data_IF_905246347044
#
_entry.id   IF_905246347044
#
_cell.length_a   1.000
_cell.length_b   1.000
_cell.length_c   1.000
_cell.angle_alpha   90.00
_cell.angle_beta   90.00
_cell.angle_gamma   90.00
#
_symmetry.space_group_name_H-M   'P 1'
#
loop_
_entity.id
_entity.type
_entity.pdbx_description
1 polymer ?
#
# COMPACT_ATOMS: atom_id res chain seq x y z
N UNK A 1 13.38 6.06 19.88
CA UNK A 1 12.54 6.04 18.40
C UNK A 1 10.93 5.96 19.23
N UNK A 2 11.13 5.31 20.09
CA UNK A 2 9.65 4.88 20.34
C UNK A 2 8.79 6.14 21.37
N UNK A 3 9.55 7.09 21.47
CA UNK A 3 8.90 8.35 22.47
C UNK A 3 8.55 9.23 21.57
N UNK A 4 8.75 9.21 20.76
CA UNK A 4 8.12 10.30 19.39
C UNK A 4 6.53 10.25 18.84
N UNK A 5 6.48 8.71 18.62
CA UNK A 5 4.81 8.39 18.20
C UNK A 5 3.71 8.62 19.22
N UNK A 6 4.41 8.29 20.96
CA UNK A 6 3.38 8.41 21.55
C UNK A 6 2.73 9.66 21.92
N UNK A 7 3.48 10.58 21.79
CA UNK A 7 3.11 12.29 22.17
C UNK A 7 1.96 12.11 20.50
N UNK A 8 2.66 12.03 19.28
CA UNK A 8 1.86 12.25 18.14
C UNK A 8 0.06 11.88 17.86
N UNK A 9 0.19 10.56 18.68
CA UNK A 9 -1.09 9.52 18.52
C UNK A 9 -1.84 10.31 19.71
N UNK A 10 -1.24 10.68 21.00
CA UNK A 10 -2.11 11.40 21.48
C UNK A 10 -2.67 12.76 21.22
N UNK A 11 -1.62 13.79 20.34
CA UNK A 11 -2.34 14.93 19.81
C UNK A 11 -3.37 14.56 19.10
N UNK A 12 -3.64 13.34 17.92
CA UNK A 12 -4.33 13.31 16.99
C UNK A 12 -5.58 12.47 18.20
N UNK A 13 -5.73 11.90 19.11
CA UNK A 13 -6.81 11.19 19.64
C UNK A 13 -7.28 12.58 20.34
N UNK A 14 -6.72 13.63 20.64
CA UNK A 14 -7.32 15.02 21.02
C UNK A 14 -7.60 15.44 20.15
N UNK A 15 -7.40 15.73 18.62
CA UNK A 15 -7.57 16.37 17.93
C UNK A 15 -9.42 16.27 17.76
N UNK A 16 -9.43 14.71 17.53
CA UNK A 16 -10.73 13.65 17.13
C UNK A 16 -11.64 13.98 18.23
N UNK A 17 -11.04 13.66 19.85
CA UNK A 17 -12.01 14.11 21.09
C UNK A 17 -12.61 15.64 21.33
N UNK A 18 -11.78 16.52 20.69
CA UNK A 18 -12.16 17.79 21.25
C UNK A 18 -12.59 18.83 20.22
N UNK A 19 -12.83 18.08 18.89
CA UNK A 19 -12.89 18.95 18.02
C UNK A 19 -11.79 20.01 17.49
N UNK A 20 -10.78 20.02 17.56
CA UNK A 20 -9.65 21.15 17.79
C UNK A 20 -8.62 20.80 16.57
N UNK A 21 -8.69 21.85 15.56
CA UNK A 21 -7.45 21.74 14.35
C UNK A 21 -6.46 21.51 14.91
N UNK A 22 -5.54 20.68 14.54
CA UNK A 22 -3.50 20.22 15.00
C UNK A 22 -3.05 20.81 12.96
N UNK A 23 -2.14 21.63 13.29
CA UNK A 23 -1.14 21.20 12.14
C UNK A 23 -0.72 19.80 11.86
N UNK A 24 -0.53 18.95 11.24
CA UNK A 24 -0.16 17.76 11.38
C UNK A 24 1.01 18.03 9.00
N UNK A 25 2.30 17.82 9.12
CA UNK A 25 2.76 17.25 8.13
C UNK A 25 2.17 16.39 7.68
N UNK A 26 2.96 15.86 6.41
CA UNK A 26 2.50 14.66 5.57
C UNK A 26 2.86 13.40 6.15
N UNK A 27 4.13 13.54 6.66
CA UNK A 27 5.02 12.34 7.29
C UNK A 27 4.36 12.02 8.30
N UNK A 28 3.88 13.15 9.62
CA UNK A 28 2.83 13.18 10.69
C UNK A 28 1.80 11.85 10.69
N UNK A 29 0.98 12.37 9.57
CA UNK A 29 -0.17 11.78 8.96
C UNK A 29 -0.43 10.09 7.95
N UNK A 30 1.12 10.24 7.30
CA UNK A 30 1.27 8.85 6.98
C UNK A 30 1.65 7.75 8.45
N UNK A 31 2.58 8.39 9.44
CA UNK A 31 3.01 7.62 10.44
C UNK A 31 1.41 7.27 11.42
N UNK A 32 0.30 8.17 11.43
CA UNK A 32 -0.95 8.10 12.47
C UNK A 32 -1.35 7.19 11.73
N UNK A 33 -1.54 6.69 10.73
CA UNK A 33 -2.38 6.01 9.46
C UNK A 33 -2.07 4.66 9.65
N UNK A 34 -0.73 4.61 9.48
CA UNK A 34 0.30 3.40 9.75
C UNK A 34 0.13 2.83 11.15
N UNK A 35 -0.18 3.19 11.89
CA UNK A 35 0.12 3.34 13.47
C UNK A 35 -1.00 2.34 13.92
N UNK A 36 -2.67 3.31 13.40
CA UNK A 36 -3.19 2.46 13.57
C UNK A 36 -4.09 1.12 12.96
N UNK A 37 -3.71 1.04 11.63
CA UNK A 37 -3.48 0.44 10.90
C UNK A 37 -2.40 -1.07 11.14
N UNK A 38 -1.81 -0.99 11.66
CA UNK A 38 -0.99 -1.93 12.11
C UNK A 38 -1.44 -2.38 13.67
N UNK A 39 -2.10 -1.61 14.61
CA UNK A 39 -3.23 -1.97 15.47
C UNK A 39 -3.83 -2.82 15.29
N UNK A 40 -4.41 -2.50 14.05
CA UNK A 40 -6.11 -3.07 13.70
C UNK A 40 -7.07 -2.52 14.10
N UNK A 41 -6.58 -0.89 13.87
CA UNK A 41 -7.41 0.03 14.48
C UNK A 41 -8.38 0.78 12.92
N UNK A 42 -9.05 -0.31 12.46
CA UNK A 42 -9.46 0.37 10.93
C UNK A 42 -9.93 1.59 10.86
N UNK A 43 -11.12 2.10 11.73
CA UNK A 43 -11.77 3.23 12.26
C UNK A 43 -10.80 4.38 12.37
N UNK A 44 -10.47 4.21 13.23
CA UNK A 44 -9.26 5.12 13.51
C UNK A 44 -8.16 5.05 12.36
N UNK A 45 -7.95 4.10 11.69
CA UNK A 45 -7.09 4.56 10.28
C UNK A 45 -7.99 5.68 9.42
N UNK A 46 -9.00 4.77 9.01
CA UNK A 46 -10.07 5.74 8.18
C UNK A 46 -10.05 7.20 8.27
N UNK A 47 -10.35 7.71 9.76
CA UNK A 47 -9.93 9.20 10.57
C UNK A 47 -9.22 9.59 10.02
N UNK A 48 -7.77 9.14 10.60
CA UNK A 48 -6.52 9.75 9.87
C UNK A 48 -6.23 9.64 8.21
N UNK A 49 -6.84 8.65 7.89
CA UNK A 49 -6.88 9.02 5.93
C UNK A 49 -7.99 10.36 5.86
N UNK A 50 -8.97 10.34 6.25
CA UNK A 50 -9.95 11.74 6.29
C UNK A 50 -9.20 12.98 6.52
N UNK A 51 -8.23 13.11 7.24
CA UNK A 51 -7.75 14.27 7.83
C UNK A 51 -6.11 14.61 6.83
N UNK A 52 -6.02 13.37 6.33
CA UNK A 52 -5.14 13.52 5.62
C UNK A 52 -5.23 14.07 4.07
N UNK A 53 -6.57 13.07 3.34
CA UNK A 53 -7.20 13.86 2.30
C UNK A 53 -6.99 15.20 2.30
N UNK A 54 -8.13 15.93 3.41
CA UNK A 54 -8.38 16.99 3.16
C UNK A 54 -7.11 18.31 3.34
N UNK A 55 -5.99 18.01 4.07
CA UNK A 55 -4.84 18.52 4.86
C UNK A 55 -4.33 18.54 2.77
N UNK A 56 -3.94 17.10 2.58
CA UNK A 56 -2.73 16.98 1.54
C UNK A 56 -3.67 15.88 0.45
N UNK A 57 -4.69 16.54 -0.26
CA UNK A 57 -5.86 15.76 -1.17
C UNK A 57 -4.74 15.36 -2.58
N UNK A 58 -3.96 15.34 -2.94
CA UNK A 58 -2.61 14.72 -3.64
C UNK A 58 -1.84 14.09 -3.31
N UNK A 59 -2.11 13.66 -1.59
CA UNK A 59 -0.55 12.71 -1.66
C UNK A 59 -0.55 11.22 -1.91
N UNK A 60 -0.27 10.62 -2.87
CA UNK A 60 0.21 9.30 -3.49
C UNK A 60 -0.09 8.30 -2.66
N UNK A 61 1.26 8.72 -1.24
CA UNK A 61 1.37 7.50 -0.25
C UNK A 61 0.34 8.11 0.64
N UNK A 62 -0.55 8.64 1.13
CA UNK A 62 -1.93 8.61 1.88
C UNK A 62 -3.06 7.58 1.29
N UNK A 63 -3.03 7.98 -0.14
CA UNK A 63 -3.86 6.99 -1.09
C UNK A 63 -3.71 5.75 -1.13
N UNK A 64 -2.44 5.50 -1.19
CA UNK A 64 -1.64 4.16 -1.06
C UNK A 64 -2.11 3.22 -0.40
N UNK A 65 -2.22 4.40 1.50
CA UNK A 65 -2.47 3.43 2.53
C UNK A 65 -3.79 3.36 2.34
N UNK A 66 -4.64 4.48 2.19
CA UNK A 66 -5.93 4.03 2.07
C UNK A 66 -6.36 2.92 1.32
N UNK A 67 -5.79 2.87 -0.12
CA UNK A 67 -6.18 1.97 -0.78
C UNK A 67 -5.67 0.14 -0.10
N UNK A 68 -5.00 0.11 0.91
CA UNK A 68 -4.74 -0.62 1.87
C UNK A 68 -5.82 -1.29 2.63
N UNK A 69 -5.83 -0.26 3.15
CA UNK A 69 -7.25 -0.10 4.50
C UNK A 69 -8.80 -0.60 3.47
N UNK A 70 -8.88 -0.17 2.44
CA UNK A 70 -10.00 -0.51 1.38
C UNK A 70 -9.90 -2.10 1.13
N UNK A 71 -8.89 -2.43 0.85
CA UNK A 71 -8.23 -3.93 0.56
C UNK A 71 -8.46 -4.38 1.67
N UNK A 72 -8.33 -4.31 3.33
CA UNK A 72 -8.37 -4.99 4.26
C UNK A 72 -9.92 -5.07 4.83
N UNK A 73 -10.91 -4.15 4.34
CA UNK A 73 -12.43 -4.00 4.50
C UNK A 73 -13.01 -5.09 3.58
N UNK A 74 -12.28 -5.44 2.63
CA UNK A 74 -12.68 -6.09 1.29
C UNK A 74 -13.51 -5.20 0.04
N UNK A 75 -13.53 -3.98 0.18
CA UNK A 75 -13.85 -2.57 -0.53
C UNK A 75 -12.75 -2.92 -1.88
N UNK A 76 -12.51 -3.83 -2.83
CA UNK A 76 -11.39 -4.09 -3.64
C UNK A 76 -11.43 -3.65 -4.40
N UNK A 77 -12.97 -3.41 -5.35
CA UNK A 77 -13.21 -2.26 -6.67
C UNK A 77 -12.94 -0.76 -6.10
N UNK A 78 -13.46 -0.26 -4.99
CA UNK A 78 -12.89 0.94 -4.62
C UNK A 78 -11.52 1.28 -4.28
N UNK A 79 -10.48 0.52 -4.02
CA UNK A 79 -9.49 0.86 -3.78
C UNK A 79 -8.49 0.25 -5.16
N UNK A 80 -9.21 -0.10 -6.73
CA UNK A 80 -9.31 -0.32 -7.79
C UNK A 80 -9.78 1.41 -8.65
N UNK A 81 -10.29 1.50 -8.47
CA UNK A 81 -10.70 2.62 -8.67
C UNK A 81 -9.87 4.09 -8.37
N UNK A 82 -9.34 3.64 -6.79
CA UNK A 82 -8.81 4.88 -6.52
C UNK A 82 -7.63 4.89 -7.12
N UNK A 83 -6.82 3.95 -7.01
CA UNK A 83 -5.09 3.55 -7.51
C UNK A 83 -5.25 4.09 -9.55
N UNK A 84 -6.81 3.47 -9.77
CA UNK A 84 -6.35 3.69 -11.16
C UNK A 84 -6.58 5.16 -11.79
N UNK A 85 -7.05 6.08 -10.99
CA UNK A 85 -7.52 7.45 -11.31
C UNK A 85 -6.14 7.66 -10.95
N UNK A 86 -5.45 7.50 -10.01
CA UNK A 86 -3.69 7.92 -9.72
C UNK A 86 -3.11 7.99 -10.46
N UNK A 87 -2.97 6.74 -11.09
CA UNK A 87 -2.40 6.28 -12.15
C UNK A 87 -2.69 6.99 -13.81
N UNK A 88 -3.83 8.05 -13.91
CA UNK A 88 -4.03 8.71 -14.96
C UNK A 88 -2.99 9.84 -14.65
N UNK A 89 -3.04 10.35 -13.54
CA UNK A 89 -2.16 11.80 -13.40
C UNK A 89 -0.65 11.48 -12.97
N UNK A 90 -0.15 10.19 -13.00
CA UNK A 90 1.25 9.75 -12.70
C UNK A 90 1.55 8.07 -12.84
N UNK A 91 1.36 7.80 -14.45
CA UNK A 91 1.33 6.72 -15.14
C UNK A 91 2.56 6.24 -15.04
N UNK A 92 3.77 6.85 -14.83
CA UNK A 92 4.70 5.68 -14.57
C UNK A 92 5.21 5.55 -12.91
N UNK A 93 4.62 6.04 -11.45
CA UNK A 93 4.70 5.64 -10.42
C UNK A 93 4.67 4.31 -10.46
N UNK A 94 5.90 3.92 -10.12
CA UNK A 94 6.60 2.00 -9.29
C UNK A 94 5.16 1.77 -8.18
N UNK A 95 5.43 2.79 -7.26
CA UNK A 95 4.51 2.14 -6.07
C UNK A 95 3.39 2.23 -6.63
N UNK A 96 2.26 3.16 -7.44
CA UNK A 96 1.24 3.04 -7.43
C UNK A 96 0.79 1.98 -8.43
N UNK A 97 1.41 1.85 -9.38
CA UNK A 97 1.88 -0.01 -10.58
C UNK A 97 1.55 -1.00 -9.41
N UNK A 98 2.68 -1.16 -8.60
CA UNK A 98 2.51 -2.04 -7.71
C UNK A 98 1.66 -2.09 -6.78
N UNK A 99 0.89 -1.23 -6.23
CA UNK A 99 -0.37 -1.24 -5.67
C UNK A 99 -1.81 -1.77 -6.76
N UNK A 100 -1.65 -1.35 -7.54
CA UNK A 100 -2.37 -1.81 -8.48
C UNK A 100 -2.16 -3.30 -8.51
N UNK A 101 -0.84 -4.10 -8.75
CA UNK A 101 -0.75 -5.80 -8.72
C UNK A 101 -0.88 -6.35 -7.50
N UNK A 102 -1.59 -5.55 -6.70
CA UNK A 102 -1.67 -6.16 -5.34
C UNK A 102 -3.32 -5.78 -5.69
N UNK A 103 -3.89 -5.44 -5.84
CA UNK A 103 -5.26 -5.43 -5.85
C UNK A 103 -5.77 -6.08 -7.15
N UNK A 104 -5.15 -6.48 -8.10
CA UNK A 104 -5.40 -7.47 -9.39
C UNK A 104 -5.13 -8.65 -8.71
N UNK A 105 -4.20 -8.48 -8.06
CA UNK A 105 -4.60 -9.96 -6.97
C UNK A 105 -4.91 -10.59 -6.40
N UNK A 106 -5.79 -9.31 -5.65
CA UNK A 106 -7.02 -9.79 -4.72
C UNK A 106 -7.95 -9.87 -5.53
N UNK A 107 -8.21 -9.13 -6.77
CA UNK A 107 -9.24 -9.72 -7.58
C UNK A 107 -9.42 -10.69 -8.48
N UNK A 108 -8.33 -12.35 -8.13
CA UNK A 108 -8.25 -12.93 -9.29
C UNK A 108 -7.19 -12.51 -10.42
N UNK A 109 -7.59 -11.81 -10.83
CA UNK A 109 -6.97 -11.01 -12.63
C UNK A 109 -5.25 -11.53 -12.32
N UNK A 110 -4.65 -12.91 -11.91
CA UNK A 110 -3.41 -12.86 -12.13
C UNK A 110 -2.57 -12.56 -13.26
N UNK A 111 -3.24 -13.25 -14.53
CA UNK A 111 -2.48 -12.82 -15.80
C UNK A 111 -2.03 -11.26 -16.11
N UNK A 112 -3.43 -10.49 -15.71
CA UNK A 112 -2.67 -9.20 -16.08
C UNK A 112 -2.09 -8.19 -14.90
N UNK A 113 -2.32 -8.44 -13.61
CA UNK A 113 -0.98 -8.33 -12.27
C UNK A 113 0.11 -8.95 -13.27
N UNK A 114 0.90 -9.98 -13.58
CA UNK A 114 2.11 -10.66 -14.08
C UNK A 114 2.50 -9.95 -15.25
N UNK A 115 1.75 -9.43 -16.01
CA UNK A 115 1.79 -8.42 -17.60
C UNK A 115 2.41 -7.30 -16.30
N UNK A 116 2.11 -6.42 -16.03
CA UNK A 116 2.32 -5.18 -15.26
C UNK A 116 3.97 -5.18 -14.58
N UNK A 117 3.67 -6.73 -13.32
CA UNK A 117 4.96 -6.84 -12.46
C UNK A 117 6.10 -6.46 -13.45
N UNK A 118 5.70 -7.45 -14.81
CA UNK A 118 6.79 -7.87 -15.39
C UNK A 118 7.67 -6.49 -15.69
N UNK A 119 6.98 -5.56 -16.43
CA UNK A 119 7.68 -4.52 -16.57
C UNK A 119 7.75 -3.00 -15.95
N UNK A 120 7.42 -3.19 -14.15
CA UNK A 120 7.78 -2.71 -12.94
C UNK A 120 9.48 -2.77 -13.26
N UNK A 121 10.48 -1.48 -13.33
CA UNK A 121 11.72 -1.47 -13.30
C UNK A 121 12.16 -2.37 -11.85
N UNK A 122 13.40 -2.86 -11.99
CA UNK A 122 13.87 -3.55 -10.85
C UNK A 122 14.68 -2.59 -10.15
N UNK A 123 14.43 -1.48 -8.73
CA UNK A 123 14.64 -0.72 -7.97
C UNK A 123 15.12 -1.53 -7.09
N UNK A 124 15.79 -1.55 -5.95
CA UNK A 124 16.46 -2.34 -5.27
C UNK A 124 15.25 -2.61 -4.10
N UNK A 125 14.57 -1.42 -3.57
CA UNK A 125 13.84 -1.79 -2.84
C UNK A 125 12.64 -2.51 -2.82
N UNK A 126 11.67 -2.05 -4.09
CA UNK A 126 10.91 -2.94 -4.73
C UNK A 126 11.04 -4.42 -5.07
N UNK A 127 12.34 -4.72 -5.54
CA UNK A 127 12.92 -5.59 -6.37
C UNK A 127 12.24 -6.79 -5.50
N UNK A 128 12.27 -7.33 -3.87
CA UNK A 128 11.82 -8.48 -3.43
C UNK A 128 10.54 -8.69 -3.75
N UNK A 129 9.77 -7.57 -2.81
CA UNK A 129 8.22 -7.49 -3.17
C UNK A 129 7.39 -7.91 -4.28
N UNK A 130 8.02 -7.79 -5.77
CA UNK A 130 7.56 -7.66 -7.06
C UNK A 130 7.94 -8.98 -7.45
N UNK A 131 9.12 -9.64 -7.24
CA UNK A 131 9.06 -11.39 -7.16
C UNK A 131 8.34 -11.88 -6.29
N UNK A 132 8.29 -11.64 -4.97
CA UNK A 132 7.34 -11.85 -4.07
C UNK A 132 5.80 -12.54 -4.59
N UNK A 133 4.90 -11.17 -5.43
CA UNK A 133 3.70 -11.54 -6.38
C UNK A 133 4.08 -11.77 -7.24
N UNK A 134 4.84 -11.76 -7.98
CA UNK A 134 5.09 -12.54 -9.24
C UNK A 134 4.83 -13.84 -9.05
N UNK A 135 5.92 -14.41 -7.47
CA UNK A 135 5.54 -15.90 -6.86
C UNK A 135 3.97 -16.54 -6.89
N UNK A 136 3.76 -15.64 -5.93
CA UNK A 136 1.83 -16.00 -5.58
C UNK A 136 0.91 -15.76 -6.71
N UNK A 137 1.53 -15.22 -7.68
CA UNK A 137 0.63 -14.70 -9.09
C UNK A 137 0.16 -16.37 -9.87
N UNK A 138 2.01 -16.79 -9.98
CA UNK A 138 2.46 -17.98 -10.75
C UNK A 138 1.66 -19.05 -9.95
N UNK A 139 2.01 -19.19 -8.43
CA UNK A 139 1.21 -20.42 -7.78
C UNK A 139 -0.46 -20.62 -7.75
N UNK A 140 -1.09 -19.09 -8.14
CA UNK A 140 -2.45 -19.20 -7.84
C UNK A 140 -2.77 -19.67 -9.74
N UNK A 141 -1.79 -19.38 -10.69
CA UNK A 141 -2.25 -20.13 -11.85
C UNK A 141 -1.87 -21.31 -12.04
N UNK A 142 -1.09 -21.98 -10.91
CA UNK A 142 -0.56 -23.16 -10.79
C UNK A 142 0.28 -23.79 -12.11
N UNK A 143 1.31 -22.61 -12.75
CA UNK A 143 2.17 -22.42 -13.16
C UNK A 143 3.90 -22.75 -12.56
N UNK A 144 3.79 -24.17 -11.86
CA UNK A 144 5.13 -24.17 -11.16
C UNK A 144 6.21 -24.49 -11.59
N UNK A 145 6.58 -23.94 -12.71
CA UNK A 145 7.60 -24.20 -13.84
C UNK A 145 8.01 -22.89 -13.33
N UNK A 146 7.33 -21.79 -13.69
CA UNK A 146 7.53 -20.36 -13.84
C UNK A 146 7.62 -19.68 -11.90
N UNK A 147 6.79 -20.42 -11.04
CA UNK A 147 7.23 -20.50 -9.77
C UNK A 147 8.46 -20.62 -9.46
N UNK A 148 8.59 -21.68 -9.55
CA UNK A 148 10.06 -22.90 -9.21
C UNK A 148 11.57 -20.96 -9.96
N UNK A 149 11.37 -20.87 -11.32
CA UNK A 149 11.99 -19.73 -11.36
C UNK A 149 12.30 -18.50 -10.69
N UNK A 150 11.03 -18.03 -10.04
CA UNK A 150 11.16 -16.85 -9.97
C UNK A 150 11.51 -17.30 -8.23
N UNK A 151 11.04 -18.67 -7.54
CA UNK A 151 11.41 -18.93 -5.81
C UNK A 151 13.22 -18.63 -6.01
N UNK A 152 13.56 -19.41 -7.43
CA UNK A 152 15.25 -19.61 -7.34
C UNK A 152 16.18 -18.61 -7.24
N UNK A 153 15.32 -17.41 -8.11
CA UNK A 153 15.65 -15.72 -8.10
C UNK A 153 15.31 -15.14 -7.16
N UNK A 154 14.44 -15.33 -6.04
CA UNK A 154 15.01 -15.06 -4.91
C UNK A 154 15.84 -15.22 -3.89
N UNK A 155 15.81 -16.28 -4.08
CA UNK A 155 17.36 -17.43 -2.86
C UNK A 155 18.48 -16.88 -3.24
N UNK A 156 18.38 -16.38 -5.08
CA UNK A 156 19.84 -15.96 -5.13
C UNK A 156 20.32 -14.31 -4.95
N UNK A 157 18.99 -13.66 -4.98
CA UNK A 157 19.48 -12.42 -4.28
C UNK A 157 19.43 -12.35 -3.29
N UNK A 158 18.40 -12.75 -2.02
CA UNK A 158 18.32 -12.47 -0.99
C UNK A 158 19.06 -14.21 -0.01
N UNK A 159 19.78 -14.52 -0.29
CA UNK A 159 20.54 -15.63 0.11
C UNK A 159 20.16 -15.47 2.12
N UNK A 160 19.45 -15.80 2.68
CA UNK A 160 19.63 -15.85 4.42
C UNK A 160 20.83 -16.62 5.01
#
# INVERSE_FOLDING_TARGET
MYSDNSNLIKKFEKMISDDSSIFLDTDEVEEIILYYFNEGDIMMAEKAVELGNNLYPNSFNINILYSEILILKGEITQAYDLIDDLLRINKNSQDLLFQKCKILTKLKKYKESISILKDIPKSDQLSFFVLDLLLKNYMNLENYEKSIRVLIKILKIYPE
#
